data_IF_626580355051
#
_entry.id   IF_626580355051
#
_cell.length_a   1.000
_cell.length_b   1.000
_cell.length_c   1.000
_cell.angle_alpha   90.00
_cell.angle_beta   90.00
_cell.angle_gamma   90.00
#
_symmetry.space_group_name_H-M   'P 1'
#
loop_
_entity.id
_entity.type
_entity.pdbx_description
1 polymer ?
#
# COMPACT_ATOMS: atom_id res chain seq x y z
N UNK A 1 16.83 -36.29 14.59
CA UNK A 1 15.56 -35.16 13.50
C UNK A 1 16.24 -33.63 13.44
N UNK A 2 16.40 -33.94 12.42
CA UNK A 2 17.17 -31.69 12.18
C UNK A 2 15.91 -31.12 12.16
N UNK A 3 15.27 -30.71 12.69
CA UNK A 3 14.13 -29.59 12.72
C UNK A 3 14.94 -28.26 12.20
N UNK A 4 14.33 -27.56 10.81
CA UNK A 4 15.89 -26.49 10.07
C UNK A 4 14.72 -25.31 10.94
N UNK A 5 16.27 -24.56 11.08
CA UNK A 5 16.08 -23.40 11.71
C UNK A 5 15.67 -22.76 10.52
N UNK A 6 14.11 -21.40 10.91
CA UNK A 6 13.73 -21.20 10.26
C UNK A 6 14.39 -19.56 10.12
N UNK A 7 15.05 -19.14 9.08
CA UNK A 7 15.33 -17.38 9.18
C UNK A 7 14.67 -16.56 9.66
N UNK A 8 14.97 -16.21 11.35
CA UNK A 8 14.65 -15.17 12.19
C UNK A 8 14.99 -14.00 11.14
N UNK A 9 14.08 -13.44 10.19
CA UNK A 9 14.49 -12.34 9.47
C UNK A 9 14.20 -10.93 10.62
N UNK A 10 15.77 -10.26 10.54
CA UNK A 10 15.74 -9.54 12.28
C UNK A 10 14.51 -8.40 11.89
N UNK A 11 13.64 -8.56 12.89
CA UNK A 11 12.75 -7.98 13.24
C UNK A 11 13.27 -6.25 13.34
N UNK A 12 13.88 -5.91 12.85
CA UNK A 12 14.62 -4.33 12.78
C UNK A 12 12.66 -3.63 12.85
N UNK A 13 13.49 -3.20 14.17
CA UNK A 13 12.06 -2.25 14.44
C UNK A 13 13.05 -1.00 13.56
N UNK A 14 12.08 -0.53 12.05
CA UNK A 14 12.53 0.18 11.24
C UNK A 14 11.51 0.90 11.79
N UNK A 15 11.40 2.73 11.02
CA UNK A 15 10.54 3.73 11.44
C UNK A 15 9.16 2.87 11.16
N UNK A 16 8.31 2.95 11.63
CA UNK A 16 6.59 2.67 11.18
C UNK A 16 6.07 3.01 10.43
N UNK A 17 6.97 4.05 9.73
CA UNK A 17 6.41 4.80 8.07
C UNK A 17 7.20 4.29 7.29
N UNK A 18 7.19 4.00 6.23
CA UNK A 18 8.03 3.66 4.77
C UNK A 18 7.23 4.64 3.98
N UNK A 19 7.78 4.96 3.27
CA UNK A 19 7.06 5.68 1.77
C UNK A 19 7.02 4.81 0.70
N UNK A 20 5.67 4.97 0.30
CA UNK A 20 5.56 4.06 -1.08
C UNK A 20 4.82 5.14 -2.23
N UNK A 21 5.46 4.82 -3.24
CA UNK A 21 4.75 5.46 -4.33
C UNK A 21 3.97 4.92 -5.12
N UNK A 22 2.75 5.39 -5.37
CA UNK A 22 0.83 4.40 -5.71
C UNK A 22 1.40 4.35 -7.67
N UNK A 23 1.35 3.41 -7.72
CA UNK A 23 1.49 2.59 -8.96
C UNK A 23 -0.01 2.89 -9.98
N UNK A 24 -1.06 1.89 -8.49
CA UNK A 24 -2.40 1.52 -9.31
C UNK A 24 -3.18 2.01 -8.07
N UNK A 25 -4.54 2.62 -8.61
CA UNK A 25 -5.41 2.29 -7.30
C UNK A 25 -6.81 1.86 -7.85
N UNK A 26 -7.45 0.90 -7.74
CA UNK A 26 -8.61 -0.07 -7.96
C UNK A 26 -9.62 0.33 -7.04
N UNK A 27 -10.50 1.46 -7.19
CA UNK A 27 -11.23 1.66 -6.12
C UNK A 27 -13.12 1.88 -7.19
N UNK A 28 -14.29 2.34 -5.95
CA UNK A 28 -15.36 2.63 -6.49
C UNK A 28 -15.86 4.22 -6.19
N UNK A 29 -15.65 4.81 -6.94
CA UNK A 29 -16.03 6.74 -7.01
C UNK A 29 -17.33 7.02 -6.93
N UNK A 30 -18.11 7.66 -6.27
CA UNK A 30 -19.18 8.22 -6.27
C UNK A 30 -19.02 8.98 -7.42
N UNK A 31 -19.69 9.40 -8.84
CA UNK A 31 -19.33 9.42 -10.02
C UNK A 31 -20.02 11.14 -10.29
N UNK A 32 -21.01 11.82 -9.26
CA UNK A 32 -21.68 12.42 -9.08
C UNK A 32 -20.77 14.04 -7.99
N UNK A 33 -19.95 13.15 -7.08
CA UNK A 33 -19.04 13.82 -6.08
C UNK A 33 -18.06 13.81 -5.92
N UNK A 34 -16.92 12.63 -6.70
CA UNK A 34 -16.51 11.66 -6.72
C UNK A 34 -15.72 10.96 -5.13
N UNK A 35 -16.26 10.85 -4.47
CA UNK A 35 -16.09 10.50 -2.93
C UNK A 35 -15.51 8.87 -3.13
N UNK A 36 -14.37 8.37 -2.59
CA UNK A 36 -14.10 7.31 -2.37
C UNK A 36 -15.01 6.63 -1.58
N UNK A 37 -16.13 5.36 -2.64
CA UNK A 37 -16.90 4.10 -1.71
C UNK A 37 -16.52 3.72 -1.06
N UNK A 38 -15.48 2.96 -2.66
CA UNK A 38 -14.44 1.11 -1.64
C UNK A 38 -13.30 1.41 -2.16
N UNK A 39 -12.49 0.75 -1.37
CA UNK A 39 -10.97 0.38 -2.03
C UNK A 39 -11.00 -0.88 -2.06
N UNK A 40 -11.24 -1.47 -3.36
CA UNK A 40 -10.45 -2.87 -3.41
C UNK A 40 -9.04 -3.21 -3.49
N UNK A 41 -8.55 -2.58 -3.68
CA UNK A 41 -6.78 -2.75 -4.02
C UNK A 41 -5.72 -1.22 -4.52
N UNK A 42 -4.16 -1.57 -3.88
CA UNK A 42 -3.92 -1.14 -4.80
C UNK A 42 -2.14 -1.57 -4.99
N UNK A 43 -1.61 -0.72 -6.26
CA UNK A 43 -0.23 -1.43 -6.39
C UNK A 43 0.77 -0.39 -5.86
N UNK A 44 1.67 -0.57 -5.36
CA UNK A 44 2.48 0.03 -4.30
C UNK A 44 3.88 -0.03 -4.54
N UNK A 45 4.70 0.69 -4.85
CA UNK A 45 6.16 0.24 -4.60
C UNK A 45 6.58 0.82 -3.45
N UNK A 46 7.16 0.03 -2.94
CA UNK A 46 8.06 0.67 -1.45
C UNK A 46 9.39 1.32 -1.76
N UNK A 47 9.63 2.66 -1.20
CA UNK A 47 10.57 3.45 -1.59
C UNK A 47 11.99 3.18 -0.90
N UNK A 48 11.64 1.75 0.34
CA UNK A 48 13.12 1.28 0.96
C UNK A 48 13.46 0.07 0.41
N UNK A 49 12.91 -1.08 0.10
CA UNK A 49 13.17 -1.89 -0.63
C UNK A 49 12.91 -2.45 -2.32
N UNK A 50 12.14 -1.36 -2.71
CA UNK A 50 11.91 -0.98 -4.18
C UNK A 50 10.83 -2.20 -4.37
N UNK A 51 10.21 -3.33 -3.98
CA UNK A 51 9.46 -3.98 -4.05
C UNK A 51 8.08 -3.84 -4.29
N UNK A 52 7.81 -3.93 -5.62
CA UNK A 52 5.90 -4.09 -6.19
C UNK A 52 5.22 -5.02 -5.37
N UNK A 53 4.04 -4.16 -5.30
CA UNK A 53 3.04 -5.48 -4.61
C UNK A 53 1.98 -4.42 -4.74
N UNK A 54 0.52 -5.94 -4.70
CA UNK A 54 -0.54 -5.49 -4.79
C UNK A 54 -1.34 -5.67 -3.51
N UNK A 55 -1.61 -4.60 -2.68
CA UNK A 55 -2.67 -4.62 -1.34
C UNK A 55 -3.79 -4.50 -1.04
N UNK A 56 -4.61 -5.56 -0.53
CA UNK A 56 -5.83 -6.09 -0.37
C UNK A 56 -6.08 -5.56 0.71
N UNK A 57 -7.37 -5.74 1.02
CA UNK A 57 -8.01 -5.54 2.87
C UNK A 57 -7.71 -6.93 3.52
N UNK A 58 -7.02 -6.88 4.73
CA UNK A 58 -6.33 -8.09 5.68
C UNK A 58 -4.98 -8.60 4.65
N UNK A 59 -4.63 -8.12 3.19
CA UNK A 59 -3.26 -8.53 2.57
C UNK A 59 -3.03 -7.35 2.58
N UNK A 60 -1.73 -6.70 3.08
CA UNK A 60 -0.99 -5.54 3.28
C UNK A 60 -1.73 -4.04 3.14
N UNK A 61 -3.07 -4.16 3.12
CA UNK A 61 -4.18 -3.08 3.14
C UNK A 61 -5.11 -3.07 4.34
N UNK A 62 -5.08 -2.37 5.18
CA UNK A 62 -5.76 -2.01 6.63
C UNK A 62 -6.76 -0.81 6.33
N UNK A 63 -7.68 -1.31 6.17
CA UNK A 63 -8.61 0.25 5.94
C UNK A 63 -9.47 0.97 7.22
N UNK A 64 -8.82 2.13 7.89
CA UNK A 64 -9.85 2.69 9.21
C UNK A 64 -10.88 3.62 8.62
N UNK A 65 -11.54 4.08 9.26
CA UNK A 65 -12.71 5.20 9.15
C UNK A 65 -12.03 6.25 8.24
N UNK A 66 -11.01 6.75 8.92
CA UNK A 66 -9.93 8.21 8.83
C UNK A 66 -8.90 7.83 7.89
N UNK A 67 -8.58 6.44 7.42
CA UNK A 67 -7.43 6.15 6.79
C UNK A 67 -7.21 5.17 6.27
N UNK A 68 -6.48 4.93 5.20
CA UNK A 68 -5.78 3.60 4.65
C UNK A 68 -4.17 3.28 4.53
N UNK A 69 -4.22 2.04 5.63
CA UNK A 69 -2.81 1.83 5.98
C UNK A 69 -2.39 0.84 5.70
N UNK A 70 -1.13 1.14 4.55
CA UNK A 70 -0.49 0.15 3.96
C UNK A 70 0.58 -0.54 4.17
N UNK A 71 1.28 -1.45 4.33
CA UNK A 71 2.38 -2.28 4.66
C UNK A 71 2.79 -3.09 3.69
N UNK A 72 4.66 -2.79 3.93
CA UNK A 72 5.12 -3.59 3.02
C UNK A 72 5.54 -5.13 3.37
N UNK A 73 5.16 -5.99 2.13
CA UNK A 73 5.51 -7.29 2.64
C UNK A 73 6.60 -7.94 2.99
N UNK A 74 7.58 -6.85 2.92
CA UNK A 74 9.39 -7.63 3.62
C UNK A 74 9.56 -6.79 4.51
N UNK A 75 8.44 -6.53 5.43
CA UNK A 75 8.28 -5.48 6.50
C UNK A 75 9.12 -4.57 6.79
N UNK A 76 9.81 -3.47 6.15
CA UNK A 76 10.15 -2.51 5.61
C UNK A 76 9.35 -0.64 6.49
N UNK A 77 7.85 -1.53 6.45
CA UNK A 77 7.15 -0.37 7.15
C UNK A 77 6.09 -0.16 6.72
N UNK A 78 5.05 1.00 7.52
CA UNK A 78 3.97 1.17 6.33
C UNK A 78 3.85 2.79 6.48
N UNK A 79 2.51 2.82 5.33
CA UNK A 79 2.09 4.25 5.36
C UNK A 79 0.83 4.42 5.36
N UNK A 80 -0.19 5.85 6.16
CA UNK A 80 -1.19 6.18 6.27
C UNK A 80 -2.06 6.72 4.82
N UNK A 81 -2.40 6.40 4.50
CA UNK A 81 -3.01 7.36 2.95
C UNK A 81 -4.49 8.10 3.44
N UNK A 82 -4.46 9.39 3.23
CA UNK A 82 -5.60 10.40 3.30
C UNK A 82 -6.79 9.63 2.38
N UNK A 83 -7.91 9.45 2.42
CA UNK A 83 -8.94 9.03 1.40
C UNK A 83 -9.30 10.38 0.76
N UNK A 84 -8.70 11.26 0.85
CA UNK A 84 -8.53 12.53 -0.19
C UNK A 84 -7.18 12.57 -1.09
N UNK A 85 -6.24 11.72 -0.84
CA UNK A 85 -5.45 11.69 -1.88
C UNK A 85 -5.38 10.46 -2.81
N UNK A 86 -6.25 9.63 -2.07
CA UNK A 86 -6.59 8.33 -2.91
C UNK A 86 -7.72 8.98 -4.04
N UNK A 87 -8.68 9.76 -4.07
CA UNK A 87 -9.84 10.22 -4.69
C UNK A 87 -9.27 10.99 -5.63
N UNK A 88 -7.69 11.70 -5.37
CA UNK A 88 -7.51 12.56 -6.22
C UNK A 88 -6.16 11.95 -7.18
N UNK A 89 -6.18 10.63 -6.95
CA UNK A 89 -4.93 9.47 -7.16
C UNK A 89 -5.31 9.40 -8.93
N UNK A 90 -4.58 9.80 -10.03
CA UNK A 90 -4.78 9.75 -11.24
C UNK A 90 -3.42 9.08 -11.57
N UNK A 91 -3.67 7.73 -12.32
CA UNK A 91 -2.49 6.77 -13.19
C UNK A 91 -1.56 8.13 -13.68
N UNK A 92 -0.60 8.17 -13.78
CA UNK A 92 0.66 9.11 -13.82
C UNK A 92 0.63 7.93 -15.45
N UNK A 93 -0.19 8.63 -16.87
CA UNK A 93 0.38 8.28 -17.86
C UNK A 93 1.42 8.72 -17.74
N UNK A 94 2.05 7.78 -17.82
CA UNK A 94 3.55 7.70 -19.03
C UNK A 94 3.60 7.92 -20.18
N UNK A 95 3.60 9.57 -20.43
CA UNK A 95 3.63 9.57 -22.39
C UNK A 95 5.06 8.66 -22.26
N UNK A 96 4.31 8.34 -22.78
CA UNK A 96 4.60 7.12 -23.83
C UNK A 96 5.44 8.03 -25.16
N UNK A 97 6.78 8.72 -24.64
CA UNK A 97 7.07 9.73 -25.60
C UNK A 97 8.13 8.38 -27.08
#
# INVERSE_FOLDING_TARGET
>A
MNLQSLPSTPYRMLADSCQFELLDVDALQDPASGRLLHLYSLVARCMSCETVFKAEEGQGLVSHTAARVVRCPTGCGQQAFKPALLRAWQPQRVAQA
#
